data_IF_595112069777
#
_entry.id   IF_595112069777
#
_cell.length_a   1.000
_cell.length_b   1.000
_cell.length_c   1.000
_cell.angle_alpha   90.00
_cell.angle_beta   90.00
_cell.angle_gamma   90.00
#
_symmetry.space_group_name_H-M   'P 1'
#
loop_
_entity.id
_entity.type
_entity.pdbx_description
1 polymer ?
#
# COMPACT_ATOMS: atom_id res chain seq x y z
N UNK A 1 86.73 64.30 6.13
CA UNK A 1 86.87 64.44 7.64
C UNK A 1 85.71 63.81 7.36
N UNK A 2 85.08 62.37 7.77
CA UNK A 2 83.85 61.99 7.88
C UNK A 2 83.76 61.75 9.31
N UNK A 3 83.03 62.57 9.99
CA UNK A 3 81.83 62.80 11.53
C UNK A 3 81.22 61.36 11.84
N UNK A 4 81.57 60.24 12.42
CA UNK A 4 81.20 59.32 12.52
C UNK A 4 80.72 59.49 14.60
N UNK A 5 79.51 59.78 14.36
CA UNK A 5 79.20 59.82 15.81
C UNK A 5 77.32 59.27 16.00
N UNK A 6 77.59 58.38 16.66
CA UNK A 6 76.99 57.10 17.90
C UNK A 6 75.66 56.99 17.75
N UNK A 7 75.21 55.85 16.89
CA UNK A 7 73.17 55.64 17.51
C UNK A 7 73.75 55.32 19.20
N UNK A 8 72.52 55.41 20.10
CA UNK A 8 72.01 55.30 20.89
C UNK A 8 71.86 53.08 21.58
N UNK A 9 72.31 53.12 22.85
CA UNK A 9 72.22 52.09 23.32
C UNK A 9 71.12 51.76 23.89
N UNK A 10 70.24 50.76 23.27
CA UNK A 10 68.80 50.51 23.23
C UNK A 10 69.05 49.51 24.92
N UNK A 11 68.41 50.29 26.28
CA UNK A 11 68.48 50.07 27.86
C UNK A 11 67.84 48.50 27.46
N UNK A 12 68.30 47.70 28.14
CA UNK A 12 67.69 46.33 28.63
C UNK A 12 66.44 46.21 29.00
N UNK A 13 65.55 45.54 28.37
CA UNK A 13 64.03 45.33 28.78
C UNK A 13 63.96 44.73 30.74
N UNK A 14 63.37 45.04 31.75
CA UNK A 14 63.20 44.33 33.02
C UNK A 14 62.69 43.15 32.82
N UNK A 15 63.72 42.08 33.85
CA UNK A 15 63.57 40.58 33.82
C UNK A 15 61.82 40.67 34.40
N UNK A 16 60.49 40.11 33.92
CA UNK A 16 59.58 39.92 34.26
C UNK A 16 59.68 38.58 35.37
N UNK A 17 59.76 38.22 36.28
CA UNK A 17 59.21 37.19 37.32
C UNK A 17 58.01 36.03 36.15
N UNK A 18 58.67 34.59 36.40
CA UNK A 18 57.41 33.82 35.94
C UNK A 18 56.23 33.87 36.52
N UNK A 19 55.13 34.19 35.65
CA UNK A 19 53.76 34.11 36.23
C UNK A 19 53.41 33.08 36.78
N UNK A 20 52.88 32.70 38.09
CA UNK A 20 52.24 31.28 38.48
C UNK A 20 51.60 30.56 37.23
N UNK A 21 51.33 29.91 37.03
CA UNK A 21 50.51 28.99 36.07
C UNK A 21 49.17 29.00 36.97
N UNK A 22 48.57 29.60 36.23
CA UNK A 22 46.89 29.69 36.72
C UNK A 22 46.38 28.56 36.00
N UNK A 23 45.34 27.56 36.94
CA UNK A 23 44.89 26.59 36.50
C UNK A 23 44.01 27.22 34.81
N UNK A 24 44.00 27.09 33.94
CA UNK A 24 43.02 27.21 32.70
C UNK A 24 42.19 27.25 33.40
N UNK A 25 41.05 28.11 32.91
CA UNK A 25 39.27 27.84 33.30
C UNK A 25 38.80 27.18 32.32
N UNK A 26 38.46 25.84 32.59
CA UNK A 26 37.88 24.73 32.14
C UNK A 26 36.65 25.65 31.14
N UNK A 27 37.07 25.39 29.93
CA UNK A 27 36.18 25.89 28.57
C UNK A 27 34.74 25.05 28.90
N UNK A 28 34.03 25.83 29.22
CA UNK A 28 33.01 24.89 29.23
C UNK A 28 32.65 24.23 28.10
N UNK A 29 32.59 23.06 27.97
CA UNK A 29 32.29 22.24 26.78
C UNK A 29 31.05 22.35 26.47
N UNK A 30 31.14 23.57 24.93
CA UNK A 30 30.17 24.31 24.11
C UNK A 30 29.12 22.82 24.34
N UNK A 31 28.16 22.72 25.38
CA UNK A 31 27.16 21.91 24.61
C UNK A 31 26.47 22.07 23.67
N UNK A 32 26.75 21.34 22.53
CA UNK A 32 25.85 21.39 21.58
C UNK A 32 24.55 21.72 21.61
N UNK A 33 24.08 23.20 21.72
CA UNK A 33 22.34 23.36 22.14
C UNK A 33 21.98 22.60 20.39
N UNK A 34 21.21 21.38 20.81
CA UNK A 34 20.20 21.06 19.74
C UNK A 34 19.43 21.59 19.41
N UNK A 35 20.04 22.25 18.50
CA UNK A 35 18.88 24.24 17.69
C UNK A 35 17.95 23.02 17.26
N UNK A 36 16.93 23.77 17.99
CA UNK A 36 15.43 23.36 17.91
C UNK A 36 14.79 24.14 17.71
N UNK A 37 13.84 23.89 16.63
CA UNK A 37 12.95 24.91 15.74
C UNK A 37 11.58 25.00 16.78
N UNK A 38 11.13 25.86 17.56
CA UNK A 38 9.69 26.31 18.09
C UNK A 38 8.49 26.41 17.32
N UNK A 39 8.06 24.94 16.96
CA UNK A 39 6.64 25.53 16.32
C UNK A 39 5.53 26.13 17.32
N UNK A 40 4.73 27.08 17.02
CA UNK A 40 3.41 26.93 17.95
C UNK A 40 2.00 26.73 16.93
N UNK A 41 1.53 25.56 17.44
CA UNK A 41 0.63 24.96 17.21
C UNK A 41 -0.57 25.44 17.75
N UNK A 42 -1.82 26.01 16.92
CA UNK A 42 -3.36 26.14 17.14
C UNK A 42 -4.38 25.39 17.16
N UNK A 43 -4.80 24.59 18.08
CA UNK A 43 -5.57 23.56 17.93
C UNK A 43 -7.10 24.33 18.71
N UNK A 44 -8.07 24.55 18.11
CA UNK A 44 -9.14 25.51 18.67
C UNK A 44 -8.44 26.72 19.54
N UNK A 45 -9.06 26.84 20.61
CA UNK A 45 -8.69 27.61 21.86
C UNK A 45 -7.43 27.46 22.32
N UNK A 46 -6.52 26.37 22.01
CA UNK A 46 -5.19 25.88 22.96
C UNK A 46 -4.26 26.03 21.78
N UNK A 47 -3.28 27.18 22.63
CA UNK A 47 -1.84 27.16 22.16
C UNK A 47 -0.92 26.24 22.66
N UNK A 48 -0.07 25.65 22.21
CA UNK A 48 0.87 25.00 22.46
C UNK A 48 1.94 25.12 21.45
N UNK A 49 3.24 24.84 21.95
CA UNK A 49 5.13 25.00 21.64
C UNK A 49 5.32 23.80 21.41
N UNK A 50 5.72 23.23 20.10
CA UNK A 50 6.27 22.16 19.77
C UNK A 50 7.44 22.22 19.80
N UNK A 51 8.27 21.59 20.45
CA UNK A 51 9.92 21.87 20.35
C UNK A 51 10.38 20.64 19.31
N UNK A 52 10.34 20.85 17.82
CA UNK A 52 11.18 19.80 16.98
C UNK A 52 12.49 20.29 16.42
N UNK A 53 13.35 19.03 16.85
CA UNK A 53 14.85 19.04 17.12
C UNK A 53 15.15 19.54 15.21
N UNK A 54 16.35 20.21 14.78
CA UNK A 54 16.94 19.93 13.57
C UNK A 54 17.18 19.06 12.86
N UNK A 55 17.57 18.19 13.59
CA UNK A 55 17.75 16.69 12.65
C UNK A 55 16.46 15.72 12.38
N UNK A 56 15.19 16.42 12.98
CA UNK A 56 13.91 15.81 12.25
C UNK A 56 13.91 15.59 10.85
N UNK A 57 13.12 14.12 10.32
CA UNK A 57 12.91 13.82 9.13
C UNK A 57 11.68 14.69 9.24
N UNK A 58 10.96 14.54 7.57
CA UNK A 58 9.65 14.81 7.83
C UNK A 58 8.67 13.76 8.03
N UNK A 59 7.74 13.76 8.51
CA UNK A 59 7.00 12.42 9.07
C UNK A 59 6.25 11.49 8.03
N UNK A 60 5.38 10.39 8.16
CA UNK A 60 4.63 9.97 7.48
C UNK A 60 3.98 8.72 8.43
N UNK A 61 3.37 8.29 7.59
CA UNK A 61 3.00 6.73 7.99
C UNK A 61 3.01 5.60 7.44
N UNK A 62 3.41 4.24 8.35
CA UNK A 62 3.75 2.94 7.63
C UNK A 62 2.40 2.05 7.77
N UNK A 63 2.59 1.61 6.64
CA UNK A 63 0.95 0.35 6.60
C UNK A 63 1.54 -0.84 7.70
N UNK A 64 0.47 -1.26 8.40
CA UNK A 64 0.22 -2.52 9.05
C UNK A 64 -0.40 -3.67 8.21
N UNK A 65 -1.67 -3.02 7.73
CA UNK A 65 -2.22 -3.68 6.38
C UNK A 65 -3.20 -2.73 5.38
N UNK A 66 -2.64 -3.61 4.23
CA UNK A 66 -1.78 -4.55 4.08
C UNK A 66 -0.39 -4.48 4.55
N UNK A 67 0.38 -5.32 5.02
CA UNK A 67 1.60 -4.89 5.90
C UNK A 67 2.67 -4.23 4.96
N UNK A 68 3.89 -3.58 5.06
CA UNK A 68 4.04 -2.50 3.85
C UNK A 68 5.34 -3.68 3.39
N UNK A 69 5.49 -4.33 4.44
CA UNK A 69 6.85 -5.42 3.11
C UNK A 69 5.66 -6.79 2.69
N UNK A 70 4.69 -7.07 3.03
CA UNK A 70 4.15 -8.34 2.45
C UNK A 70 4.29 -8.07 0.54
N UNK A 71 4.00 -9.22 0.14
CA UNK A 71 3.51 -9.18 -1.19
C UNK A 71 2.88 -8.07 -2.15
N UNK A 72 2.58 -8.12 -3.12
CA UNK A 72 1.04 -7.60 -4.15
C UNK A 72 -0.09 -8.02 -3.13
N UNK A 73 -0.79 -6.88 -2.98
CA UNK A 73 -2.08 -7.34 -2.30
C UNK A 73 -3.29 -7.12 -3.67
N UNK A 74 -4.14 -8.37 -3.34
CA UNK A 74 -4.71 -8.12 -4.37
C UNK A 74 -6.62 -8.55 -3.50
N UNK A 75 -7.09 -7.12 -4.28
CA UNK A 75 -8.67 -7.27 -3.74
C UNK A 75 -9.56 -7.29 -4.94
N UNK A 76 -10.73 -7.77 -4.48
CA UNK A 76 -11.80 -8.52 -5.04
C UNK A 76 -13.01 -7.18 -4.87
N UNK A 77 -13.28 -6.42 -5.78
CA UNK A 77 -14.83 -5.78 -6.38
C UNK A 77 -15.91 -6.13 -6.32
N UNK A 78 -16.23 -6.46 -5.12
CA UNK A 78 -17.41 -7.53 -4.87
C UNK A 78 -18.46 -7.43 -3.60
N UNK A 79 -19.53 -7.93 -3.58
CA UNK A 79 -20.77 -7.62 -2.24
C UNK A 79 -19.28 -8.37 -1.15
N UNK A 80 -19.68 -7.30 0.22
CA UNK A 80 -18.72 -7.94 1.55
C UNK A 80 -17.37 -8.05 1.00
N UNK A 81 -16.75 -7.36 -0.10
CA UNK A 81 -15.08 -7.71 -0.08
C UNK A 81 -14.72 -6.35 0.18
N UNK A 82 -14.68 -5.97 1.38
CA UNK A 82 -13.98 -4.41 2.15
C UNK A 82 -12.58 -4.41 2.36
N UNK A 83 -12.13 -3.29 1.65
CA UNK A 83 -10.71 -3.41 1.78
C UNK A 83 -10.08 -2.79 3.12
N UNK A 84 -9.69 -3.01 4.26
CA UNK A 84 -8.90 -2.30 5.49
C UNK A 84 -7.64 -2.07 5.26
N UNK A 85 -7.14 -0.31 5.63
CA UNK A 85 -6.24 -0.02 5.72
C UNK A 85 -5.79 0.27 7.17
N UNK A 86 -4.80 -0.30 7.49
CA UNK A 86 -4.20 0.11 8.75
C UNK A 86 -2.80 0.35 8.87
N UNK A 87 -2.77 1.20 9.68
CA UNK A 87 -1.05 2.27 9.98
C UNK A 87 -0.62 2.96 11.24
N UNK A 88 0.50 2.98 11.35
CA UNK A 88 0.94 3.95 12.42
C UNK A 88 1.68 4.94 12.20
N UNK A 89 1.78 6.24 12.50
CA UNK A 89 2.54 7.77 12.22
C UNK A 89 4.02 7.10 12.26
N UNK A 90 4.88 7.65 11.93
CA UNK A 90 6.47 8.23 11.67
C UNK A 90 6.89 9.27 12.15
N UNK A 91 7.57 9.61 12.44
CA UNK A 91 8.64 11.20 13.15
C UNK A 91 7.93 12.28 12.78
N UNK A 92 6.60 12.00 13.35
CA UNK A 92 5.28 13.39 13.92
C UNK A 92 5.69 14.12 14.99
N UNK A 93 5.60 15.07 15.19
CA UNK A 93 5.81 16.16 16.10
C UNK A 93 4.65 17.49 16.01
N UNK A 94 4.28 17.14 15.26
CA UNK A 94 2.82 17.79 15.02
C UNK A 94 1.81 17.16 14.12
N UNK A 95 0.90 16.81 15.04
CA UNK A 95 0.35 15.52 14.48
C UNK A 95 -1.04 16.79 13.15
N UNK A 96 -1.67 16.54 12.60
CA UNK A 96 -2.51 17.07 11.29
C UNK A 96 -3.38 16.58 12.04
N UNK A 97 -4.68 17.31 11.73
CA UNK A 97 -6.36 17.53 11.88
C UNK A 97 -6.69 16.09 11.40
N UNK A 98 -6.52 16.14 9.96
CA UNK A 98 -7.88 15.56 9.01
C UNK A 98 -6.54 14.73 8.13
N UNK A 99 -6.93 13.50 7.78
CA UNK A 99 -6.37 12.77 6.42
C UNK A 99 -6.88 12.63 5.37
N UNK A 100 -6.84 12.86 4.11
CA UNK A 100 -7.40 12.48 2.89
C UNK A 100 -6.52 11.25 2.06
N UNK A 101 -7.34 10.08 1.89
CA UNK A 101 -7.02 9.15 0.81
C UNK A 101 -7.88 9.05 -0.35
N UNK A 102 -6.36 8.71 -1.36
CA UNK A 102 -6.94 8.75 -2.75
C UNK A 102 -6.40 7.43 -3.50
N UNK A 103 -6.98 6.63 -3.79
CA UNK A 103 -6.37 5.47 -4.91
C UNK A 103 -6.09 5.91 -6.34
N UNK A 104 -4.77 5.88 -6.71
CA UNK A 104 -4.88 6.46 -8.13
C UNK A 104 -4.51 5.03 -8.86
N UNK A 105 -5.36 5.10 -10.23
CA UNK A 105 -4.85 3.74 -10.89
C UNK A 105 -3.57 3.99 -12.20
N UNK A 106 -3.27 2.84 -11.91
CA UNK A 106 -2.08 2.96 -13.27
C UNK A 106 -2.54 2.97 -14.19
N UNK A 107 -3.16 2.12 -14.37
CA UNK A 107 -4.19 1.58 -16.06
C UNK A 107 -4.87 2.86 -16.75
N UNK A 108 -5.72 3.50 -16.06
CA UNK A 108 -6.50 4.70 -16.54
C UNK A 108 -6.67 5.74 -15.99
N UNK A 109 -5.45 6.32 -15.15
CA UNK A 109 -5.10 6.95 -14.45
C UNK A 109 -5.98 7.83 -13.67
N UNK A 110 -7.12 7.67 -13.46
CA UNK A 110 -7.95 8.06 -12.66
C UNK A 110 -8.06 8.15 -11.20
N UNK A 111 -8.31 8.98 -10.24
CA UNK A 111 -8.25 8.89 -9.03
C UNK A 111 -10.07 8.50 -8.22
N UNK A 112 -9.68 7.66 -7.22
CA UNK A 112 -10.97 7.62 -6.28
C UNK A 112 -10.92 7.99 -5.23
N UNK A 113 -11.74 8.21 -4.77
CA UNK A 113 -12.00 8.35 -3.02
C UNK A 113 -11.93 7.26 -2.28
N UNK A 114 -10.88 7.50 -1.39
CA UNK A 114 -10.68 6.42 -0.46
C UNK A 114 -11.29 6.73 0.84
N UNK A 115 -12.98 6.11 1.30
CA UNK A 115 -13.30 6.68 2.57
C UNK A 115 -14.08 8.15 2.14
N UNK A 116 -14.18 9.19 3.08
CA UNK A 116 -14.94 10.53 3.15
C UNK A 116 -14.28 11.11 2.62
N UNK A 117 -14.75 12.04 1.37
CA UNK A 117 -14.31 13.29 0.71
C UNK A 117 -13.94 14.29 1.74
N UNK A 118 -14.31 14.62 2.99
CA UNK A 118 -13.59 15.82 3.94
C UNK A 118 -12.91 15.16 4.79
N UNK A 119 -12.06 14.33 4.27
CA UNK A 119 -11.04 13.90 5.08
C UNK A 119 -11.41 12.53 6.43
N UNK A 120 -10.45 12.17 7.52
CA UNK A 120 -10.73 11.61 8.01
C UNK A 120 -9.74 12.04 9.45
N UNK A 121 -10.28 11.56 10.87
CA UNK A 121 -9.50 12.71 11.83
C UNK A 121 -8.40 12.15 12.10
N UNK A 122 -7.32 12.67 12.21
CA UNK A 122 -5.98 11.85 11.93
C UNK A 122 -5.90 10.89 13.80
N UNK A 123 -5.98 11.15 14.53
CA UNK A 123 -6.70 10.14 15.32
C UNK A 123 -6.55 8.73 15.42
N UNK A 124 -7.84 8.18 13.90
CA UNK A 124 -7.66 6.95 13.40
C UNK A 124 -6.43 6.85 12.87
N UNK A 125 -6.11 5.77 12.82
CA UNK A 125 -5.48 4.44 12.67
C UNK A 125 -5.98 3.38 11.88
N UNK A 126 -6.68 3.15 11.14
CA UNK A 126 -7.29 2.33 10.47
C UNK A 126 -8.88 2.75 9.42
N UNK A 127 -8.56 2.61 8.13
CA UNK A 127 -10.10 2.64 7.44
C UNK A 127 -10.50 1.69 6.63
N UNK A 128 -11.81 1.64 6.60
CA UNK A 128 -12.27 0.38 5.79
C UNK A 128 -12.63 0.85 4.54
N UNK A 129 -12.63 0.49 3.16
CA UNK A 129 -13.06 0.86 1.82
C UNK A 129 -14.03 0.14 1.21
N UNK A 130 -15.36 0.56 0.86
CA UNK A 130 -15.54 -0.16 -0.14
C UNK A 130 -15.93 -0.33 -1.51
N UNK A 131 -14.66 -0.55 -2.12
CA UNK A 131 -15.07 0.19 -3.68
C UNK A 131 -16.23 -1.01 -4.49
N UNK A 132 -16.66 -1.58 -4.29
CA UNK A 132 -18.14 -2.24 -4.19
C UNK A 132 -19.34 -1.43 -4.42
N UNK A 133 -19.30 -0.57 -3.57
CA UNK A 133 -20.57 0.38 -2.81
C UNK A 133 -20.03 1.80 -3.57
N UNK A 134 -19.12 2.17 -3.61
CA UNK A 134 -18.65 3.52 -4.42
C UNK A 134 -19.05 2.53 -5.73
N UNK A 135 -18.79 1.68 -6.34
CA UNK A 135 -19.09 1.16 -7.86
C UNK A 135 -20.42 1.41 -8.41
N UNK A 136 -21.46 1.57 -6.80
CA UNK A 136 -22.86 1.64 -7.37
C UNK A 136 -23.23 2.69 -7.36
N UNK A 137 -22.58 3.59 -6.44
CA UNK A 137 -22.82 5.11 -7.13
C UNK A 137 -23.19 5.86 -7.67
N UNK A 138 -23.93 6.70 -7.90
CA UNK A 138 -24.25 7.62 -9.13
C UNK A 138 -23.42 8.03 -9.77
N UNK A 139 -22.70 8.38 -9.54
CA UNK A 139 -20.91 9.64 -10.15
C UNK A 139 -20.13 8.45 -9.89
N UNK A 140 -19.99 6.96 -9.83
CA UNK A 140 -19.04 6.50 -9.77
C UNK A 140 -18.18 6.29 -11.61
N UNK A 141 -16.76 6.27 -10.94
CA UNK A 141 -15.79 5.84 -12.10
C UNK A 141 -15.78 4.79 -12.12
N UNK A 142 -15.90 4.29 -13.71
CA UNK A 142 -15.66 2.37 -13.84
C UNK A 142 -14.40 2.35 -13.19
N UNK A 143 -14.35 1.48 -12.10
CA UNK A 143 -12.96 0.70 -12.06
C UNK A 143 -12.33 0.01 -12.50
N UNK A 144 -11.38 0.27 -13.47
CA UNK A 144 -9.98 -0.95 -14.14
C UNK A 144 -9.93 -2.14 -13.46
N UNK A 145 -9.17 -3.59 -13.95
CA UNK A 145 -8.61 -4.23 -12.97
C UNK A 145 -7.09 -4.15 -13.37
N UNK A 146 -6.75 -3.40 -12.41
CA UNK A 146 -4.87 -3.05 -12.72
C UNK A 146 -4.68 -2.65 -10.97
N UNK A 147 -3.45 -1.96 -10.97
CA UNK A 147 -2.84 -1.43 -10.03
C UNK A 147 -3.27 -0.15 -9.60
N UNK A 148 -3.59 -0.15 -8.25
CA UNK A 148 -3.77 1.29 -7.78
C UNK A 148 -2.50 1.78 -6.59
N UNK A 149 -2.15 2.99 -6.89
CA UNK A 149 -1.30 3.27 -5.76
C UNK A 149 -2.63 4.21 -4.69
N UNK A 150 -2.22 4.19 -3.38
CA UNK A 150 -2.82 4.51 -2.34
C UNK A 150 -2.10 5.93 -2.43
N UNK A 151 -2.44 7.38 -2.00
CA UNK A 151 -2.06 8.25 -1.61
C UNK A 151 -2.71 8.94 -0.19
N UNK A 152 -1.75 9.38 0.86
CA UNK A 152 -2.59 10.12 1.21
C UNK A 152 -2.14 11.78 1.63
N UNK A 153 -2.65 12.36 2.20
CA UNK A 153 -2.07 14.18 2.95
C UNK A 153 -2.81 14.65 3.69
N UNK A 154 -2.65 15.16 4.27
CA UNK A 154 -2.96 16.07 5.41
C UNK A 154 -3.90 17.29 5.03
N UNK A 155 -4.47 17.66 5.52
CA UNK A 155 -4.98 19.28 5.53
C UNK A 155 -4.33 20.71 4.31
N UNK A 156 -3.08 20.37 3.88
CA UNK A 156 -2.44 21.67 3.41
C UNK A 156 -2.06 20.86 2.33
N UNK A 157 -2.99 19.62 1.93
CA UNK A 157 -3.16 18.95 0.50
C UNK A 157 -1.90 18.08 -0.39
N UNK A 158 -2.38 17.71 -1.11
CA UNK A 158 -1.62 16.59 -2.05
C UNK A 158 -0.20 16.95 -2.53
N UNK A 159 0.21 18.51 -2.43
CA UNK A 159 1.53 19.02 -2.96
C UNK A 159 2.33 19.88 -1.82
N UNK A 160 1.48 19.52 -0.50
CA UNK A 160 2.49 20.17 0.65
C UNK A 160 3.80 19.82 0.41
N UNK A 161 4.63 20.69 0.91
CA UNK A 161 6.16 20.53 1.13
C UNK A 161 6.56 19.85 2.19
N UNK A 162 7.41 18.65 1.66
CA UNK A 162 7.97 18.19 3.29
C UNK A 162 8.47 18.68 4.27
N UNK A 163 8.24 18.92 5.78
CA UNK A 163 8.48 19.86 6.56
C UNK A 163 9.47 19.00 7.89
N UNK A 164 10.10 19.25 8.56
CA UNK A 164 10.63 18.73 9.57
C UNK A 164 9.38 18.43 10.54
N UNK A 165 9.75 17.11 10.87
CA UNK A 165 8.39 16.85 12.24
C UNK A 165 6.92 17.26 11.18
N UNK A 166 6.63 17.52 10.42
CA UNK A 166 4.91 17.26 10.02
C UNK A 166 5.00 16.65 9.24
N UNK A 167 3.63 16.17 8.73
CA UNK A 167 2.88 14.57 7.90
C UNK A 167 3.87 15.03 6.37
N UNK A 168 3.78 14.32 5.38
CA UNK A 168 4.27 14.01 4.30
C UNK A 168 3.93 13.24 3.64
N UNK A 169 3.01 13.02 2.81
CA UNK A 169 2.10 12.37 1.43
C UNK A 169 3.13 11.23 0.73
N UNK A 170 4.38 11.93 0.40
CA UNK A 170 5.42 11.25 -0.05
C UNK A 170 6.04 10.02 0.76
N UNK A 171 5.39 9.92 2.23
CA UNK A 171 6.24 8.80 2.97
C UNK A 171 4.79 8.22 3.31
N UNK A 172 3.97 8.16 2.76
CA UNK A 172 2.56 7.50 2.78
C UNK A 172 2.04 6.36 1.55
N UNK A 173 3.05 6.10 1.26
CA UNK A 173 2.43 5.38 -0.08
C UNK A 173 2.16 3.86 -0.15
N UNK A 174 1.46 3.35 -0.62
CA UNK A 174 1.15 1.43 -0.56
C UNK A 174 0.56 1.39 -2.35
N UNK A 175 1.13 0.20 -2.89
CA UNK A 175 0.22 -0.21 -3.91
C UNK A 175 -0.31 -1.43 -3.62
N UNK A 176 -1.53 -1.63 -4.32
CA UNK A 176 -2.33 -2.59 -4.48
C UNK A 176 -2.69 -2.63 -5.65
N UNK A 177 -3.59 -4.26 -5.71
CA UNK A 177 -4.04 -4.29 -7.37
C UNK A 177 -5.80 -5.02 -7.02
N UNK A 178 -6.75 -4.73 -7.64
CA UNK A 178 -8.01 -4.79 -8.03
C UNK A 178 -8.72 -5.37 -8.79
N UNK A 179 -9.54 -6.16 -8.58
CA UNK A 179 -9.77 -7.46 -10.02
C UNK A 179 -11.59 -7.13 -9.55
N UNK A 180 -12.25 -7.24 -10.91
CA UNK A 180 -13.83 -8.06 -10.81
C UNK A 180 -13.43 -9.34 -11.04
N UNK A 181 -14.54 -10.10 -10.41
CA UNK A 181 -15.04 -11.20 -10.71
C UNK A 181 -15.17 -11.89 -12.20
N UNK A 182 -15.24 -12.79 -12.68
CA UNK A 182 -15.77 -13.13 -13.94
C UNK A 182 -17.58 -13.24 -13.46
N UNK A 183 -18.35 -13.08 -14.36
CA UNK A 183 -19.93 -13.38 -14.58
C UNK A 183 -19.71 -14.55 -14.63
N UNK A 184 -20.26 -15.97 -13.56
CA UNK A 184 -20.71 -17.23 -13.55
C UNK A 184 -21.69 -17.48 -14.68
N UNK A 185 -21.21 -18.27 -15.44
CA UNK A 185 -21.83 -18.46 -16.31
C UNK A 185 -22.29 -20.39 -16.36
N UNK A 186 -23.56 -20.66 -16.02
CA UNK A 186 -24.05 -21.87 -15.50
C UNK A 186 -23.60 -22.74 -16.41
N UNK A 187 -23.25 -24.55 -16.15
CA UNK A 187 -23.04 -25.14 -17.07
C UNK A 187 -24.19 -25.81 -17.59
N UNK A 188 -25.29 -24.98 -17.57
CA UNK A 188 -26.68 -25.16 -18.56
C UNK A 188 -26.69 -24.56 -19.73
N UNK A 189 -25.89 -23.52 -19.32
CA UNK A 189 -26.19 -22.02 -20.47
C UNK A 189 -25.04 -22.17 -21.47
N UNK A 190 -23.94 -22.84 -21.47
CA UNK A 190 -22.96 -22.58 -22.44
C UNK A 190 -21.81 -24.28 -22.62
N UNK A 191 -21.96 -25.10 -21.43
CA UNK A 191 -21.01 -26.79 -22.20
C UNK A 191 -22.57 -27.60 -22.69
N UNK A 192 -21.98 -27.81 -23.95
CA UNK A 192 -22.47 -28.31 -24.95
C UNK A 192 -21.54 -29.55 -24.93
N UNK A 193 -21.04 -30.66 -24.03
CA UNK A 193 -20.34 -31.42 -24.39
C UNK A 193 -20.43 -32.28 -25.61
N UNK A 194 -19.58 -31.89 -27.02
CA UNK A 194 -19.92 -31.96 -28.44
C UNK A 194 -19.08 -33.72 -28.47
N UNK A 195 -19.19 -34.67 -27.27
CA UNK A 195 -18.35 -35.56 -27.11
C UNK A 195 -19.43 -36.42 -26.59
N UNK A 196 -20.48 -36.07 -25.39
CA UNK A 196 -21.00 -36.79 -24.42
C UNK A 196 -22.26 -37.46 -25.33
N UNK A 197 -22.73 -36.89 -26.66
CA UNK A 197 -23.27 -37.52 -27.37
C UNK A 197 -23.62 -38.87 -28.24
N UNK A 198 -22.08 -39.30 -28.08
CA UNK A 198 -22.19 -40.84 -28.29
C UNK A 198 -22.71 -42.25 -27.20
N UNK A 199 -22.28 -41.49 -25.83
CA UNK A 199 -22.41 -42.98 -24.84
C UNK A 199 -23.84 -42.63 -24.18
N UNK A 200 -24.40 -41.57 -23.53
CA UNK A 200 -25.59 -41.20 -22.87
C UNK A 200 -26.88 -41.73 -23.71
N UNK A 201 -26.97 -41.80 -25.37
CA UNK A 201 -27.99 -42.49 -26.20
C UNK A 201 -28.08 -43.95 -25.86
N UNK A 202 -27.04 -44.27 -25.60
CA UNK A 202 -27.29 -46.33 -25.74
C UNK A 202 -27.64 -46.56 -24.58
N UNK A 203 -27.73 -45.82 -23.38
CA UNK A 203 -28.79 -46.58 -21.71
C UNK A 203 -29.73 -46.10 -21.83
N UNK A 204 -30.61 -44.75 -22.63
CA UNK A 204 -31.55 -44.05 -22.40
C UNK A 204 -33.18 -44.77 -23.27
N UNK A 205 -32.57 -45.24 -24.16
CA UNK A 205 -33.57 -45.58 -25.15
C UNK A 205 -33.34 -47.06 -25.88
N UNK A 206 -33.57 -48.24 -25.50
CA UNK A 206 -33.54 -49.12 -26.64
C UNK A 206 -35.54 -49.48 -27.16
N UNK A 207 -35.72 -48.41 -27.83
CA UNK A 207 -36.56 -48.64 -28.80
C UNK A 207 -36.78 -50.22 -29.05
N UNK A 208 -37.62 -50.46 -29.97
CA UNK A 208 -38.30 -51.99 -29.65
C UNK A 208 -37.32 -52.29 -31.19
N UNK A 209 -36.59 -52.04 -31.34
CA UNK A 209 -35.49 -52.57 -32.51
C UNK A 209 -34.34 -53.61 -32.41
N UNK A 210 -34.21 -53.47 -31.04
CA UNK A 210 -33.19 -54.41 -30.52
C UNK A 210 -33.50 -55.87 -30.11
N UNK A 211 -34.77 -56.33 -29.49
CA UNK A 211 -35.41 -57.50 -29.44
C UNK A 211 -35.62 -58.47 -30.66
N UNK A 212 -35.37 -57.73 -31.94
CA UNK A 212 -35.63 -58.41 -33.43
C UNK A 212 -34.17 -58.96 -33.68
N UNK A 213 -32.87 -58.32 -32.96
CA UNK A 213 -31.28 -58.83 -33.61
C UNK A 213 -31.58 -60.17 -32.62
N UNK A 214 -31.72 -59.68 -31.12
CA UNK A 214 -31.57 -61.41 -30.34
C UNK A 214 -31.95 -62.58 -30.99
N UNK A 215 -33.29 -61.93 -30.89
CA UNK A 215 -34.17 -63.25 -31.69
C UNK A 215 -33.65 -64.26 -32.92
N UNK A 216 -33.11 -63.29 -33.89
CA UNK A 216 -32.56 -63.83 -35.41
C UNK A 216 -31.14 -64.61 -34.92
N UNK A 217 -30.30 -63.96 -33.88
CA UNK A 217 -29.21 -64.48 -33.71
C UNK A 217 -29.34 -65.68 -32.84
N UNK A 218 -30.23 -66.17 -32.08
CA UNK A 218 -30.94 -67.28 -30.92
C UNK A 218 -30.96 -68.32 -31.84
N UNK A 219 -31.81 -68.21 -33.09
CA UNK A 219 -32.42 -68.69 -34.15
C UNK A 219 -31.36 -69.18 -34.98
N UNK A 220 -29.86 -68.96 -35.46
CA UNK A 220 -29.34 -69.22 -36.16
C UNK A 220 -28.10 -69.96 -35.24
N UNK A 221 -28.12 -70.08 -33.80
CA UNK A 221 -27.64 -70.71 -33.12
C UNK A 221 -27.75 -71.88 -32.91
N UNK A 222 -29.18 -71.82 -32.90
CA UNK A 222 -30.02 -73.16 -32.53
C UNK A 222 -29.81 -74.20 -33.34
N UNK A 223 -30.43 -73.47 -35.01
CA UNK A 223 -30.44 -74.17 -36.36
C UNK A 223 -28.96 -74.64 -36.27
N UNK A 224 -27.71 -73.73 -36.13
CA UNK A 224 -26.27 -74.39 -35.85
C UNK A 224 -25.85 -75.71 -34.78
N UNK A 225 -26.90 -75.49 -33.80
CA UNK A 225 -26.26 -76.88 -32.73
C UNK A 225 -26.46 -77.68 -32.80
N UNK A 226 -28.10 -77.92 -33.60
CA UNK A 226 -28.72 -79.65 -34.26
C UNK A 226 -28.05 -80.35 -35.32
N UNK A 227 -27.26 -79.82 -35.86
CA UNK A 227 -26.34 -80.47 -37.04
C UNK A 227 -24.90 -81.19 -36.29
N UNK A 228 -24.85 -80.74 -35.14
CA UNK A 228 -23.31 -81.61 -34.12
C UNK A 228 -23.88 -82.31 -33.78
N UNK A 229 -24.95 -82.70 -32.88
CA UNK A 229 -25.37 -83.78 -32.20
C UNK A 229 -26.16 -85.31 -33.08
N UNK A 230 -26.16 -84.82 -33.90
CA UNK A 230 -26.80 -86.21 -35.28
C UNK A 230 -25.85 -87.03 -36.00
N UNK A 231 -24.70 -87.53 -35.73
CA UNK A 231 -23.57 -88.38 -35.97
C UNK A 231 -23.30 -89.55 -35.07
#
# INVERSE_FOLDING_TARGET
MARLLRHPLATPPPLVPPALVQPEPAHPLERRQAVTNVVTVVDGDTTRNVSIPNTAAAGGLTYLTPAATAGASYYKIAPSNQITFGWNYTSLYVTPSMLTFEARCSANGFTYPVGPTTGIPASETSLVWDPWEYAQSADALPFAQASYTLRVYDERGPDATAEAGRFNGANAIINFAMYSPAAYTPLSEGWSCAGCSAAARVVGGVGAGVWGAVAVSAAAVLIGGAGVLGR
#
